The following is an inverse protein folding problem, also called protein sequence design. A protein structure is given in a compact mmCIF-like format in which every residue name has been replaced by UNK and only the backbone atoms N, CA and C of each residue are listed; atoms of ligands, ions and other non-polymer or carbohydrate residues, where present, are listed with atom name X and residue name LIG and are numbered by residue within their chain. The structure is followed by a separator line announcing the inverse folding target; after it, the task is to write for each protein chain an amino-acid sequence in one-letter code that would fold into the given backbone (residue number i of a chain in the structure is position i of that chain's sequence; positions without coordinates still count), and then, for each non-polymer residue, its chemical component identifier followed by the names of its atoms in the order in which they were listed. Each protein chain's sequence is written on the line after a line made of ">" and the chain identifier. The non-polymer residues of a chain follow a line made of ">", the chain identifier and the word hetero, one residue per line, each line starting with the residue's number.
data_IF_470380820444
#
_entry.id   IF_470380820444
#
_cell.length_a   1.000
_cell.length_b   1.000
_cell.length_c   1.000
_cell.angle_alpha   90.00
_cell.angle_beta   90.00
_cell.angle_gamma   90.00
#
_symmetry.space_group_name_H-M   'P 1'
#
loop_
_entity.id
_entity.type
_entity.pdbx_description
1 polymer ?
#
# COMPACT_ATOMS: atom_id res chain seq x y z
N UNK A 1 -57.93 6.07 -41.12
CA UNK A 1 -57.42 4.63 -41.18
C UNK A 1 -56.70 3.97 -40.81
N UNK A 2 -55.34 4.43 -39.85
CA UNK A 2 -55.43 3.48 -38.98
C UNK A 2 -54.64 2.47 -38.64
N UNK A 3 -53.57 1.93 -38.34
CA UNK A 3 -53.11 1.43 -37.31
C UNK A 3 -51.21 1.08 -37.29
N UNK A 4 -50.55 1.77 -36.52
CA UNK A 4 -50.43 1.43 -34.89
C UNK A 4 -49.44 0.28 -35.07
N UNK A 5 -48.60 0.05 -35.12
CA UNK A 5 -47.25 -0.89 -34.83
C UNK A 5 -46.38 -0.16 -34.35
N UNK A 6 -46.33 0.18 -32.65
CA UNK A 6 -45.30 0.02 -31.51
C UNK A 6 -45.12 -0.98 -31.87
N UNK A 7 -43.11 -1.23 -32.04
CA UNK A 7 -42.34 -2.30 -31.90
C UNK A 7 -41.52 -2.12 -30.98
N UNK A 8 -41.97 -1.88 -29.30
CA UNK A 8 -41.10 -1.37 -28.27
C UNK A 8 -40.22 -2.74 -27.55
N UNK A 9 -39.30 -2.99 -28.91
CA UNK A 9 -38.19 -4.20 -28.42
C UNK A 9 -37.44 -3.36 -27.09
N UNK A 10 -37.72 -3.74 -25.98
CA UNK A 10 -36.65 -4.02 -24.69
C UNK A 10 -35.65 -4.20 -24.83
N UNK A 11 -34.49 -3.67 -24.61
CA UNK A 11 -32.47 -3.73 -24.48
C UNK A 11 -32.95 -3.83 -22.90
N UNK A 12 -33.17 -4.54 -22.22
CA UNK A 12 -32.79 -4.90 -20.74
C UNK A 12 -31.71 -5.69 -20.70
N UNK A 13 -30.53 -5.00 -21.29
CA UNK A 13 -29.18 -5.29 -20.55
C UNK A 13 -29.12 -5.49 -19.41
N UNK A 14 -29.85 -5.31 -18.62
CA UNK A 14 -29.18 -5.76 -16.61
C UNK A 14 -28.64 -7.11 -16.74
N UNK A 15 -27.43 -6.94 -16.99
CA UNK A 15 -26.59 -8.21 -16.62
C UNK A 15 -25.28 -7.72 -16.23
N UNK A 16 -25.77 -8.46 -14.73
CA UNK A 16 -24.47 -9.23 -13.97
C UNK A 16 -23.31 -8.56 -13.03
N UNK A 17 -23.50 -6.69 -13.01
CA UNK A 17 -22.38 -6.41 -12.08
C UNK A 17 -22.22 -6.81 -10.55
N UNK A 18 -23.06 -7.65 -10.06
CA UNK A 18 -23.67 -7.84 -8.98
C UNK A 18 -22.74 -9.08 -7.69
N UNK A 19 -21.45 -9.50 -8.14
CA UNK A 19 -20.70 -10.25 -7.67
C UNK A 19 -19.53 -10.01 -8.20
N UNK A 20 -19.01 -9.03 -8.13
CA UNK A 20 -17.43 -8.19 -8.20
C UNK A 20 -16.42 -9.04 -6.91
N UNK A 21 -16.50 -10.52 -7.22
CA UNK A 21 -15.26 -11.40 -6.20
C UNK A 21 -14.01 -10.81 -6.52
N UNK A 22 -13.59 -10.78 -4.95
CA UNK A 22 -12.02 -10.78 -5.23
C UNK A 22 -11.15 -11.64 -5.46
N UNK A 23 -10.33 -11.31 -6.64
CA UNK A 23 -9.91 -12.81 -7.41
C UNK A 23 -8.99 -13.76 -6.36
N UNK A 24 -9.41 -15.08 -6.51
CA UNK A 24 -8.56 -16.07 -5.23
C UNK A 24 -6.90 -15.49 -5.51
N UNK A 25 -6.25 -15.21 -4.29
CA UNK A 25 -4.96 -14.68 -4.23
C UNK A 25 -4.78 -13.51 -4.28
N UNK A 26 -5.68 -12.41 -4.54
CA UNK A 26 -5.72 -11.09 -4.50
C UNK A 26 -5.82 -10.32 -2.68
N UNK A 27 -4.67 -9.91 -2.20
CA UNK A 27 -4.39 -9.24 -1.53
C UNK A 27 -5.00 -7.44 -1.61
N UNK A 28 -4.97 -6.72 -2.30
CA UNK A 28 -5.65 -5.90 -3.22
C UNK A 28 -5.65 -6.13 -4.82
N UNK A 29 -6.98 -5.32 -5.12
CA UNK A 29 -7.04 -4.75 -6.43
C UNK A 29 -7.20 -3.11 -6.41
N UNK A 30 -6.67 -2.48 -7.29
CA UNK A 30 -6.77 -1.32 -7.79
C UNK A 30 -6.98 -0.95 -9.23
N UNK A 31 -8.05 -0.80 -9.99
CA UNK A 31 -8.49 -0.12 -11.54
C UNK A 31 -8.30 -1.28 -12.15
N UNK A 32 -8.59 -2.65 -10.84
CA UNK A 32 -8.82 -4.31 -11.77
C UNK A 32 -7.37 -4.62 -12.10
N UNK A 33 -6.48 -3.94 -11.34
CA UNK A 33 -4.69 -4.46 -11.07
C UNK A 33 -4.99 -4.89 -9.69
N UNK A 34 -4.51 -6.20 -9.94
CA UNK A 34 -3.97 -7.26 -8.84
C UNK A 34 -2.84 -7.59 -8.09
N UNK A 35 -2.87 -6.82 -7.00
CA UNK A 35 -1.59 -6.98 -6.21
C UNK A 35 -1.96 -8.37 -5.46
N UNK A 36 -1.07 -9.56 -5.68
CA UNK A 36 -1.11 -10.86 -5.14
C UNK A 36 -1.18 -10.56 -3.63
N UNK A 37 -1.37 -11.93 -2.80
CA UNK A 37 -1.48 -12.22 -1.42
C UNK A 37 0.52 -12.74 -1.17
N UNK A 38 0.93 -12.87 -2.34
CA UNK A 38 2.52 -13.48 -2.26
C UNK A 38 3.02 -12.00 -1.97
N UNK A 39 2.97 -10.87 -2.82
CA UNK A 39 3.59 -10.04 -3.39
C UNK A 39 3.30 -8.78 -1.99
N UNK A 40 2.02 -9.44 -1.15
CA UNK A 40 2.16 -8.85 0.18
C UNK A 40 2.36 -8.99 1.40
N UNK A 41 2.38 -10.74 1.59
CA UNK A 41 3.57 -11.41 2.20
C UNK A 41 5.36 -11.13 2.72
N UNK A 42 5.36 -11.03 1.13
CA UNK A 42 6.91 -10.50 0.70
C UNK A 42 7.01 -9.44 0.95
N UNK A 43 6.80 -8.16 0.69
CA UNK A 43 6.86 -6.67 1.83
C UNK A 43 6.25 -6.96 3.13
N UNK A 44 5.37 -7.73 3.96
CA UNK A 44 5.50 -7.62 5.06
C UNK A 44 6.46 -8.29 5.86
N UNK A 45 6.70 -8.80 5.21
CA UNK A 45 8.53 -9.96 5.90
C UNK A 45 9.80 -9.08 5.96
N UNK A 46 9.08 -8.11 4.23
CA UNK A 46 10.99 -6.92 4.47
C UNK A 46 10.74 -6.00 5.28
N UNK A 47 9.25 -5.41 5.94
CA UNK A 47 9.36 -4.47 6.48
C UNK A 47 9.14 -4.78 8.16
N UNK A 48 8.99 -6.31 8.41
CA UNK A 48 9.02 -6.92 9.70
C UNK A 48 10.71 -6.77 9.85
N UNK A 49 11.34 -7.55 9.16
CA UNK A 49 12.80 -7.42 9.63
C UNK A 49 13.64 -6.14 9.93
N UNK A 50 12.94 -5.05 8.46
CA UNK A 50 13.77 -3.58 8.78
C UNK A 50 13.76 -3.15 10.30
N UNK A 51 11.85 -3.06 10.52
CA UNK A 51 11.28 -2.52 11.52
C UNK A 51 11.55 -3.61 12.84
N UNK A 52 12.37 -4.69 12.74
CA UNK A 52 12.60 -5.22 14.02
C UNK A 52 14.10 -4.99 14.29
N UNK A 53 15.22 -4.48 13.39
CA UNK A 53 16.04 -4.19 13.65
C UNK A 53 16.45 -2.49 14.20
N UNK A 54 15.68 -1.89 13.45
CA UNK A 54 15.26 -0.39 14.00
C UNK A 54 14.49 -0.69 15.51
N UNK A 55 13.38 -1.48 15.72
CA UNK A 55 12.96 -1.34 17.33
C UNK A 55 14.20 -1.71 18.11
N UNK A 56 14.60 -3.20 17.90
CA UNK A 56 16.09 -3.35 19.04
C UNK A 56 16.89 -2.16 19.13
N UNK A 57 17.41 -1.85 18.39
CA UNK A 57 18.59 0.00 18.51
C UNK A 57 17.57 0.81 19.71
N UNK A 58 16.41 0.81 19.54
CA UNK A 58 15.50 1.77 20.49
C UNK A 58 14.90 0.64 21.70
N UNK A 59 15.40 -0.47 21.92
CA UNK A 59 14.96 -1.09 23.27
C UNK A 59 13.77 -1.90 22.85
N UNK A 60 12.88 -1.81 21.85
CA UNK A 60 11.50 -2.34 21.75
C UNK A 60 11.92 -3.42 21.19
N UNK A 61 11.23 -4.92 21.31
CA UNK A 61 11.46 -6.51 21.16
C UNK A 61 10.17 -6.83 20.50
N UNK A 62 9.21 -5.90 20.14
CA UNK A 62 7.84 -6.77 19.69
C UNK A 62 7.67 -5.91 19.04
N UNK A 63 7.45 -6.26 17.55
CA UNK A 63 6.44 -5.83 16.44
C UNK A 63 5.45 -6.49 16.09
N UNK A 64 4.19 -6.14 15.61
CA UNK A 64 3.32 -6.81 15.54
C UNK A 64 3.05 -6.82 13.84
N UNK A 65 2.88 -7.93 13.58
CA UNK A 65 3.10 -9.15 12.54
C UNK A 65 1.82 -8.35 11.64
N UNK A 66 0.66 -8.20 12.23
CA UNK A 66 -1.01 -8.05 12.03
C UNK A 66 -0.72 -6.50 11.37
N UNK A 67 -0.06 -5.76 11.69
CA UNK A 67 -0.15 -4.29 11.65
C UNK A 67 0.83 -4.15 10.36
N UNK A 68 2.22 -4.91 10.53
CA UNK A 68 3.28 -4.64 9.43
C UNK A 68 2.54 -5.48 8.05
N UNK A 69 1.79 -6.47 8.14
CA UNK A 69 1.09 -6.60 6.83
C UNK A 69 0.28 -6.10 6.58
N UNK A 70 -0.68 -5.12 7.41
CA UNK A 70 -1.82 -4.07 6.81
C UNK A 70 -0.69 -2.89 5.95
N UNK A 71 -0.03 -2.27 6.85
CA UNK A 71 1.04 -1.87 5.94
C UNK A 71 1.13 -1.89 4.80
N UNK A 72 2.13 -3.02 4.85
CA UNK A 72 2.48 -3.91 3.89
C UNK A 72 1.67 -3.46 2.11
N UNK A 73 0.30 -4.30 2.37
CA UNK A 73 -0.75 -3.75 1.34
C UNK A 73 -1.02 -2.49 0.91
N UNK A 74 -1.19 -1.66 2.19
CA UNK A 74 -1.61 -0.12 2.13
C UNK A 74 -0.77 0.36 1.02
N UNK A 75 0.68 0.20 1.94
CA UNK A 75 1.99 0.75 0.52
C UNK A 75 1.81 0.19 -0.66
N UNK A 76 1.46 -0.91 -0.87
CA UNK A 76 1.72 -1.21 -2.21
C UNK A 76 0.30 -1.27 -3.06
N UNK A 77 -0.77 -0.89 -2.37
CA UNK A 77 -1.72 0.07 -2.97
C UNK A 77 -1.29 1.43 -3.41
N UNK A 78 -0.86 2.22 -2.46
CA UNK A 78 -0.37 3.31 -2.39
C UNK A 78 0.64 3.84 -3.70
N UNK A 79 1.61 2.54 -3.91
CA UNK A 79 2.42 2.74 -5.04
C UNK A 79 2.04 2.75 -5.90
N UNK A 80 0.89 1.55 -6.52
CA UNK A 80 0.47 1.49 -7.47
C UNK A 80 -0.27 2.90 -8.05
N UNK A 81 -1.13 4.01 -6.76
CA UNK A 81 -1.98 5.09 -7.27
C UNK A 81 -0.63 5.93 -7.57
N UNK A 82 0.47 5.76 -7.18
CA UNK A 82 1.41 6.87 -7.27
C UNK A 82 2.29 6.51 -8.34
N UNK A 83 2.28 5.58 -8.92
CA UNK A 83 2.54 5.23 -10.07
C UNK A 83 2.01 5.55 -11.48
N UNK A 84 -0.12 5.53 -11.04
CA UNK A 84 -0.72 5.98 -12.27
C UNK A 84 -0.34 7.72 -11.94
N UNK A 85 -0.52 8.28 -11.41
CA UNK A 85 -0.86 9.52 -11.12
C UNK A 85 0.50 10.40 -11.37
N UNK A 86 1.89 9.65 -11.42
CA UNK A 86 3.02 10.44 -11.52
C UNK A 86 2.56 10.13 -13.69
N UNK A 87 2.37 9.10 -14.17
CA UNK A 87 1.97 9.06 -15.50
C UNK A 87 0.57 9.84 -15.82
N UNK A 88 -0.14 10.15 -15.25
CA UNK A 88 -1.06 11.45 -15.61
C UNK A 88 -0.56 12.19 -15.57
N UNK A 89 0.39 12.82 -14.76
CA UNK A 89 1.16 14.14 -14.39
C UNK A 89 2.48 14.07 -15.46
N UNK A 90 2.65 13.71 -16.17
CA UNK A 90 3.44 13.20 -16.86
C UNK A 90 5.10 13.56 -16.33
N UNK A 91 5.39 12.93 -15.04
CA UNK A 91 6.52 12.92 -13.91
C UNK A 91 7.26 12.04 -14.32
N UNK A 92 8.30 12.56 -14.75
CA UNK A 92 9.68 11.32 -15.04
C UNK A 92 10.44 11.05 -13.33
N UNK A 93 10.13 10.32 -13.10
CA UNK A 93 10.85 9.42 -11.91
C UNK A 93 12.26 9.03 -11.99
N UNK A 94 13.24 9.71 -11.85
CA UNK A 94 14.46 9.35 -12.52
C UNK A 94 15.22 8.06 -11.96
N UNK A 95 15.51 7.19 -12.19
CA UNK A 95 15.87 5.67 -11.63
C UNK A 95 16.74 5.75 -10.45
N UNK A 96 17.76 6.65 -10.39
CA UNK A 96 18.74 6.83 -9.67
C UNK A 96 18.25 7.44 -8.37
N UNK A 97 17.08 7.78 -8.57
CA UNK A 97 16.68 8.83 -6.88
C UNK A 97 15.79 7.98 -6.01
N UNK A 98 15.65 6.30 -6.82
CA UNK A 98 14.68 5.55 -5.21
C UNK A 98 15.57 4.14 -6.01
N UNK A 99 16.88 3.87 -6.82
CA UNK A 99 17.30 2.81 -6.87
C UNK A 99 18.40 2.75 -5.90
N UNK A 100 18.84 1.59 -4.44
CA UNK A 100 19.94 1.14 -3.88
C UNK A 100 20.99 1.41 -4.60
N UNK A 101 22.13 2.03 -3.74
CA UNK A 101 23.49 1.45 -4.46
C UNK A 101 23.98 0.23 -3.98
N UNK A 102 25.04 -0.11 -4.36
CA UNK A 102 25.85 -1.94 -4.08
C UNK A 102 25.76 -2.27 -2.22
N UNK A 103 26.03 -1.16 -1.93
CA UNK A 103 25.97 -1.02 -0.23
C UNK A 103 25.13 -1.35 0.02
N UNK A 104 24.08 -0.46 -0.12
CA UNK A 104 22.42 -0.22 0.45
C UNK A 104 21.99 -1.95 0.31
N UNK A 105 22.17 -2.35 -0.92
CA UNK A 105 21.63 -3.72 -1.35
C UNK A 105 21.99 -4.38 -0.84
N UNK A 106 23.69 -5.02 -0.57
CA UNK A 106 24.15 -5.90 0.57
C UNK A 106 23.86 -5.70 1.55
N UNK A 107 23.22 -4.33 2.03
CA UNK A 107 22.98 -4.20 3.75
C UNK A 107 21.34 -4.67 4.08
N UNK A 108 20.43 -4.04 2.66
CA UNK A 108 19.39 -5.37 2.73
C UNK A 108 19.27 -6.63 2.69
N UNK A 109 20.00 -7.28 1.66
CA UNK A 109 20.15 -8.51 1.81
C UNK A 109 20.79 -9.31 3.05
N UNK A 110 21.40 -8.74 3.70
CA UNK A 110 21.66 -9.42 4.95
C UNK A 110 21.21 -9.24 5.66
N UNK A 111 20.28 -8.02 6.21
CA UNK A 111 19.22 -8.00 7.02
C UNK A 111 17.85 -8.84 6.60
N UNK A 112 17.32 -8.70 5.90
CA UNK A 112 16.51 -9.52 5.20
C UNK A 112 16.69 -11.11 4.42
N UNK A 113 17.65 -11.94 5.38
CA UNK A 113 18.28 -13.01 4.81
C UNK A 113 17.34 -14.35 4.58
N UNK A 114 16.08 -14.39 4.87
CA UNK A 114 15.43 -15.45 4.90
C UNK A 114 14.56 -15.17 3.56
N UNK A 115 14.41 -14.10 2.78
CA UNK A 115 13.98 -13.98 1.28
C UNK A 115 15.02 -13.88 0.34
N UNK A 116 14.53 -14.00 -1.08
CA UNK A 116 15.31 -13.67 -2.00
C UNK A 116 16.29 -12.60 -2.19
N UNK A 117 17.34 -12.02 -2.31
CA UNK A 117 17.81 -10.76 -2.19
C UNK A 117 17.16 -9.72 -3.10
N UNK A 118 16.47 -10.24 -4.41
CA UNK A 118 16.16 -9.42 -5.29
C UNK A 118 14.95 -9.17 -4.47
N UNK A 119 14.19 -9.88 -4.44
CA UNK A 119 12.74 -9.41 -3.58
C UNK A 119 12.79 -8.44 -2.55
N UNK A 120 13.82 -8.46 -1.67
CA UNK A 120 14.06 -7.76 -0.63
C UNK A 120 14.14 -6.33 -1.27
N UNK A 121 15.19 -6.19 -2.22
CA UNK A 121 15.46 -4.89 -3.06
C UNK A 121 14.13 -4.08 -3.71
N UNK A 122 13.55 -5.11 -4.14
CA UNK A 122 12.60 -4.66 -5.19
C UNK A 122 11.63 -3.98 -3.70
N UNK A 123 11.25 -4.75 -2.75
CA UNK A 123 10.16 -4.17 -1.83
C UNK A 123 10.73 -2.79 -1.30
N UNK A 124 11.85 -2.22 -1.16
CA UNK A 124 12.32 -1.02 -0.81
C UNK A 124 12.43 -0.31 -1.62
N UNK A 125 12.99 -0.45 -2.91
CA UNK A 125 12.88 0.52 -4.29
C UNK A 125 11.92 1.34 -4.25
N UNK A 126 10.87 0.04 -4.55
CA UNK A 126 9.22 0.54 -4.72
C UNK A 126 8.51 1.63 -3.85
N UNK A 127 9.21 1.19 -2.37
CA UNK A 127 8.56 2.58 -1.48
C UNK A 127 9.02 3.45 -1.31
N UNK A 128 10.53 3.71 -1.73
CA UNK A 128 11.45 4.64 -2.01
C UNK A 128 10.77 5.34 -3.46
N UNK A 129 10.29 4.96 -4.40
CA UNK A 129 10.30 5.53 -5.50
C UNK A 129 8.61 6.26 -5.22
N UNK A 130 7.79 5.27 -4.23
CA UNK A 130 6.52 5.94 -4.22
C UNK A 130 6.99 7.88 -2.98
N UNK A 131 7.89 7.58 -2.11
CA UNK A 131 7.95 8.59 -1.93
C UNK A 131 9.19 9.66 -2.97
N UNK A 132 9.60 9.31 -3.49
CA UNK A 132 10.08 10.23 -4.89
C UNK A 132 9.38 11.16 -5.50
N UNK A 133 8.01 10.01 -5.80
CA UNK A 133 6.99 10.36 -6.94
C UNK A 133 5.99 11.76 -5.61
N UNK A 134 5.74 11.47 -4.50
CA UNK A 134 5.25 12.39 -3.68
C UNK A 134 6.18 13.45 -3.31
N UNK A 135 7.01 13.16 -3.95
CA UNK A 135 8.31 14.84 -3.20
C UNK A 135 7.89 15.07 -4.66
N UNK A 136 7.79 14.65 -5.73
CA UNK A 136 8.03 15.73 -7.14
C UNK A 136 6.49 15.91 -7.40
N UNK A 137 5.44 15.29 -6.82
CA UNK A 137 3.88 15.74 -6.92
C UNK A 137 3.97 16.89 -5.97
N UNK A 138 4.82 17.12 -4.85
CA UNK A 138 4.40 18.08 -4.15
C UNK A 138 5.37 19.38 -4.49
N UNK A 139 6.23 19.14 -5.20
CA UNK A 139 6.71 20.54 -6.11
C UNK A 139 6.24 20.77 -6.60
N UNK A 140 5.24 19.98 -8.00
CA UNK A 140 4.37 20.23 -8.82
C UNK A 140 3.32 21.44 -8.37
N UNK A 141 2.67 20.78 -6.97
CA UNK A 141 1.52 21.26 -6.40
C UNK A 141 2.37 23.17 -6.04
N UNK A 142 3.35 23.00 -5.25
CA UNK A 142 3.98 24.33 -4.29
C UNK A 142 3.96 25.33 -5.34
N UNK A 143 4.99 24.78 -6.65
CA UNK A 143 5.29 25.68 -7.75
C UNK A 143 7.09 25.88 -7.60
N UNK A 144 7.33 25.12 -6.29
CA UNK A 144 8.55 25.20 -5.60
C UNK A 144 9.51 24.32 -6.49
N UNK A 145 10.78 24.12 -6.88
CA UNK A 145 11.81 23.70 -7.72
C UNK A 145 12.71 23.15 -6.07
N UNK A 146 12.93 21.78 -5.84
CA UNK A 146 13.77 21.03 -5.40
C UNK A 146 15.14 21.35 -4.72
N UNK A 147 14.84 22.15 -3.40
CA UNK A 147 15.75 22.73 -2.48
C UNK A 147 16.44 21.72 -1.63
N UNK A 148 17.79 20.80 -2.05
CA UNK A 148 18.05 19.87 -1.36
C UNK A 148 19.15 20.37 -0.05
N UNK A 149 19.13 21.64 0.13
CA UNK A 149 19.33 22.01 1.30
C UNK A 149 18.19 22.37 2.09
N UNK A 150 17.07 22.28 1.95
CA UNK A 150 16.06 23.13 2.78
C UNK A 150 15.54 21.88 3.32
N UNK A 151 15.85 20.81 2.98
CA UNK A 151 14.76 19.46 3.23
C UNK A 151 14.20 19.86 2.44
N UNK A 152 13.28 18.77 2.01
CA UNK A 152 12.26 17.97 1.52
C UNK A 152 10.55 17.73 1.90
N UNK A 153 10.54 17.74 3.43
CA UNK A 153 9.53 17.16 4.47
C UNK A 153 8.28 17.53 4.19
N UNK A 154 7.93 19.07 3.45
CA UNK A 154 6.74 19.94 2.92
C UNK A 154 6.34 19.70 1.63
N UNK A 155 7.14 19.39 1.00
CA UNK A 155 6.97 19.14 -0.83
C UNK A 155 6.58 17.56 -0.25
N UNK A 156 7.42 16.73 0.07
CA UNK A 156 7.10 15.32 0.78
C UNK A 156 5.37 15.25 1.29
N UNK A 157 5.20 15.85 2.19
CA UNK A 157 3.68 15.81 3.12
C UNK A 157 2.91 16.21 2.34
N UNK A 158 2.85 17.58 1.66
CA UNK A 158 2.26 17.79 0.11
C UNK A 158 1.69 16.81 -0.69
N UNK A 159 2.75 16.09 -1.15
CA UNK A 159 2.59 14.93 -2.47
C UNK A 159 1.79 14.10 -1.70
N UNK A 160 2.19 13.29 -0.80
CA UNK A 160 1.58 12.12 -0.12
C UNK A 160 -0.08 12.43 0.14
N UNK A 161 -0.39 14.21 0.58
CA UNK A 161 -1.88 14.12 0.85
C UNK A 161 -2.39 14.02 -0.05
N UNK A 162 -1.78 14.67 -1.49
CA UNK A 162 -2.59 14.40 -3.19
C UNK A 162 -2.70 13.03 -3.50
N UNK A 163 -1.68 11.55 -3.24
CA UNK A 163 -1.74 10.66 -3.32
C UNK A 163 -2.85 10.10 -2.32
N UNK A 164 -3.28 10.45 -0.99
CA UNK A 164 -3.89 10.00 -0.34
C UNK A 164 -5.30 10.71 -0.80
N UNK A 165 -5.53 11.78 -1.23
CA UNK A 165 -6.76 12.54 -1.98
C UNK A 165 -7.05 11.53 -3.01
N UNK A 166 -6.14 11.30 -3.81
CA UNK A 166 -5.95 10.57 -5.18
C UNK A 166 -6.83 8.75 -4.75
N UNK A 167 -6.10 8.38 -3.71
CA UNK A 167 -6.36 6.72 -3.36
C UNK A 167 -7.71 7.28 -2.57
N UNK A 168 -8.66 8.03 -1.91
CA UNK A 168 -9.68 8.25 -2.06
C UNK A 168 -10.70 8.37 -2.53
N UNK A 169 -10.82 8.41 -4.29
CA UNK A 169 -11.24 8.75 -5.54
C UNK A 169 -10.82 6.94 -6.18
N UNK A 170 -10.00 6.71 -5.83
CA UNK A 170 -10.14 5.32 -6.71
C UNK A 170 -11.04 3.95 -6.05
N UNK A 171 -10.79 3.05 -7.12
CA UNK A 171 -11.85 1.65 -6.83
C UNK A 171 -10.88 0.90 -6.56
N UNK A 172 -10.72 0.88 -4.60
CA UNK A 172 -9.68 -0.15 -4.14
C UNK A 172 -10.46 -1.07 -3.81
N UNK A 173 -10.18 -2.13 -3.68
CA UNK A 173 -10.67 -3.37 -2.66
C UNK A 173 -9.48 -3.89 -2.19
N UNK A 174 -9.74 -4.03 -0.78
CA UNK A 174 -8.49 -4.78 0.07
C UNK A 174 -9.25 -6.31 0.38
N UNK A 175 -8.44 -7.33 0.20
CA UNK A 175 -8.84 -8.72 0.87
C UNK A 175 -9.32 -8.24 2.22
N UNK A 176 -10.97 -8.83 2.43
CA UNK A 176 -10.96 -8.85 4.43
C UNK A 176 -10.71 -9.12 5.20
N UNK A 177 -9.40 -9.98 4.92
CA UNK A 177 -8.90 -10.58 5.87
C UNK A 177 -7.92 -9.50 6.24
N UNK A 178 -7.57 -8.60 5.55
CA UNK A 178 -6.56 -6.94 6.27
C UNK A 178 -7.64 -6.28 7.15
N UNK A 179 -8.85 -6.51 7.06
CA UNK A 179 -9.51 -5.62 7.92
C UNK A 179 -9.66 -4.08 7.25
N UNK A 180 -9.40 -3.54 6.26
CA UNK A 180 -8.96 -2.16 5.79
C UNK A 180 -9.92 -2.07 5.55
N UNK A 181 -10.45 -0.47 5.07
CA UNK A 181 -11.38 0.15 4.67
C UNK A 181 -10.56 1.07 3.14
N UNK A 182 -11.49 1.18 2.47
CA UNK A 182 -11.40 1.77 1.04
C UNK A 182 -9.97 2.56 1.14
N UNK A 183 -9.51 3.24 2.13
CA UNK A 183 -8.48 4.19 1.85
C UNK A 183 -7.69 3.60 2.77
N UNK A 184 -7.57 2.29 3.34
CA UNK A 184 -5.94 1.99 3.86
C UNK A 184 -6.23 1.87 4.99
N UNK A 185 -7.59 2.59 5.86
CA UNK A 185 -7.41 2.87 7.00
C UNK A 185 -7.34 1.28 7.98
N UNK A 186 -7.36 1.09 8.79
CA UNK A 186 -7.75 -0.33 9.67
C UNK A 186 -9.41 0.20 10.41
N UNK A 187 -10.29 -1.05 9.96
CA UNK A 187 -11.53 -0.55 10.42
C UNK A 187 -11.71 -0.91 11.79
N UNK A 188 -12.65 0.14 12.14
CA UNK A 188 -12.87 0.33 13.76
C UNK A 188 -13.92 -0.38 14.32
N UNK A 189 -14.30 -1.29 13.31
CA UNK A 189 -15.83 -2.08 13.85
C UNK A 189 -15.27 -3.38 12.80
N UNK A 190 -15.01 -4.57 13.00
CA UNK A 190 -15.25 -5.79 12.52
C UNK A 190 -16.65 -6.39 13.28
N UNK A 191 -17.99 -5.61 12.68
CA UNK A 191 -19.08 -7.35 12.88
C UNK A 191 -19.06 -8.61 11.51
N UNK A 192 -17.89 -8.88 11.93
CA UNK A 192 -17.37 -9.81 10.41
C UNK A 192 -16.35 -10.86 11.51
N UNK A 193 -16.94 -11.79 12.09
CA UNK A 193 -16.06 -13.16 12.90
C UNK A 193 -14.72 -12.85 12.44
N UNK A 194 -13.95 -12.32 12.52
CA UNK A 194 -12.50 -12.34 13.59
C UNK A 194 -12.22 -13.24 14.18
N UNK A 195 -11.92 -14.36 14.39
CA UNK A 195 -11.58 -14.77 16.24
C UNK A 195 -10.22 -14.20 16.84
N UNK A 196 -10.31 -13.04 16.38
CA UNK A 196 -8.95 -11.73 17.50
C UNK A 196 -9.53 -10.65 17.54
N UNK A 197 -9.75 -10.25 18.46
CA UNK A 197 -9.86 -9.06 19.30
C UNK A 197 -8.98 -7.55 18.39
N UNK A 198 -9.76 -6.79 17.92
CA UNK A 198 -9.07 -5.55 17.26
C UNK A 198 -9.17 -4.42 18.51
N UNK A 199 -8.52 -4.87 19.31
CA UNK A 199 -8.21 -3.70 20.15
C UNK A 199 -6.97 -3.02 19.51
N UNK A 200 -7.32 -1.54 19.30
CA UNK A 200 -5.94 -0.81 19.14
C UNK A 200 -4.81 -0.99 20.44
N UNK A 201 -4.05 -1.87 20.08
CA UNK A 201 -3.10 -1.93 21.20
C UNK A 201 -2.26 -0.74 21.33
N UNK A 202 -2.79 -0.01 22.69
CA UNK A 202 -2.31 1.03 23.25
C UNK A 202 -0.73 0.86 23.53
N UNK A 203 0.25 2.20 23.00
CA UNK A 203 1.28 1.85 23.29
C UNK A 203 2.50 0.70 24.27
N UNK A 204 1.48 -0.03 25.54
CA UNK A 204 2.44 -0.69 26.20
C UNK A 204 1.81 -2.25 25.85
N UNK A 205 0.90 -2.61 24.93
CA UNK A 205 -0.04 -3.70 24.63
C UNK A 205 0.84 -4.89 23.28
N UNK A 206 1.52 -3.97 22.67
CA UNK A 206 2.54 -4.57 22.01
C UNK A 206 3.73 -6.01 22.11
N UNK A 207 4.17 -5.28 23.59
CA UNK A 207 5.03 -6.08 24.12
C UNK A 207 4.52 -7.37 25.23
N UNK A 208 3.05 -7.66 24.90
CA UNK A 208 2.18 -8.87 25.30
C UNK A 208 1.56 -9.93 24.07
N UNK A 209 2.11 -9.40 22.79
CA UNK A 209 1.29 -9.95 21.74
C UNK A 209 1.98 -11.55 21.92
N UNK A 210 1.11 -12.76 22.03
CA UNK A 210 2.06 -14.35 21.36
C UNK A 210 2.93 -14.26 20.59
N UNK A 211 3.85 -14.90 20.66
CA UNK A 211 4.63 -15.29 19.50
C UNK A 211 4.39 -14.80 17.70
N UNK A 212 3.26 -15.90 18.14
CA UNK A 212 2.37 -16.61 16.58
C UNK A 212 1.67 -15.04 15.88
N UNK A 213 2.23 -13.72 16.85
CA UNK A 213 1.53 -12.23 16.34
C UNK A 213 2.92 -11.04 16.16
N UNK A 214 3.41 -11.79 16.53
CA UNK A 214 5.20 -10.64 16.69
C UNK A 214 5.73 -11.17 15.12
N UNK A 215 6.08 -10.06 14.14
CA UNK A 215 7.05 -10.55 14.02
C UNK A 215 8.30 -11.07 14.10
N UNK A 216 9.11 -12.09 13.58
CA UNK A 216 9.92 -13.18 14.14
C UNK A 216 11.21 -13.42 13.08
#
# INVERSE_FOLDING_TARGET
>A
MNLRYVAAAGAAALLLTGCQAQPPGAAAVVDGHTISMERADDAAEVYCRLTLVTAQQQGVSTVSNSEVRRQAVSDLVLARVADRLARERDIDVPTSAYTLNAEQRANVARTVSSLPARTAVDVVESSQRTFVIATLIGEQLQGKELDVTKGTDDLQSAGLEELLAELKQEKVRYDPRFGLTRAGQPRSTTTGSLSVSEEPLADGAQGDLPSTQRCA
#
